data_IF_336838141194
#
_entry.id   IF_336838141194
#
_cell.length_a   1.000
_cell.length_b   1.000
_cell.length_c   1.000
_cell.angle_alpha   90.00
_cell.angle_beta   90.00
_cell.angle_gamma   90.00
#
_symmetry.space_group_name_H-M   'P 1'
#
loop_
_entity.id
_entity.type
_entity.pdbx_description
1 polymer ?
#
# COMPACT_ATOMS: atom_id res chain seq x y z
N UNK A 1 -12.59 -1.84 -7.76
CA UNK A 1 -12.87 -0.64 -7.36
C UNK A 1 -11.56 0.09 -8.05
N UNK A 2 -11.80 1.04 -8.84
CA UNK A 2 -10.55 2.10 -9.28
C UNK A 2 -10.22 2.94 -8.18
N UNK A 3 -8.97 3.06 -8.33
CA UNK A 3 -8.37 4.18 -7.09
C UNK A 3 -8.11 5.75 -8.11
N UNK A 4 -8.41 6.48 -6.88
CA UNK A 4 -8.62 7.39 -7.34
C UNK A 4 -7.38 8.33 -7.64
N UNK A 5 -7.09 9.52 -8.59
CA UNK A 5 -5.58 10.63 -7.95
C UNK A 5 -6.26 11.09 -6.99
N UNK A 6 -5.14 11.28 -6.20
CA UNK A 6 -5.42 11.90 -5.01
C UNK A 6 -4.30 13.31 -4.73
N UNK A 7 -4.19 14.72 -4.37
CA UNK A 7 -3.35 15.27 -4.43
C UNK A 7 -2.76 15.17 -2.99
N UNK A 8 -1.69 14.65 -2.34
CA UNK A 8 -1.49 14.65 -0.93
C UNK A 8 -0.58 15.72 -0.81
N UNK A 9 -0.58 16.35 0.75
CA UNK A 9 0.08 17.33 1.18
C UNK A 9 1.44 17.07 1.26
N UNK A 10 2.22 18.25 1.27
CA UNK A 10 3.39 18.18 0.96
C UNK A 10 4.30 18.15 2.66
N UNK A 11 3.73 18.48 3.91
CA UNK A 11 3.67 18.56 5.50
C UNK A 11 3.79 16.60 5.63
N UNK A 12 4.96 16.51 5.70
CA UNK A 12 4.51 15.03 6.30
C UNK A 12 3.90 14.27 7.25
N UNK A 13 3.68 14.81 8.20
CA UNK A 13 2.57 14.67 9.04
C UNK A 13 0.84 14.82 8.45
N UNK A 14 0.64 15.70 7.71
CA UNK A 14 -0.73 16.05 7.37
C UNK A 14 -0.88 14.87 5.89
N UNK A 15 0.16 14.53 4.90
CA UNK A 15 0.47 13.34 3.93
C UNK A 15 0.45 11.71 5.00
N UNK A 16 0.73 11.48 5.81
CA UNK A 16 0.58 10.35 6.61
C UNK A 16 -0.97 10.21 6.97
N UNK A 17 -1.25 11.54 7.47
CA UNK A 17 -2.71 11.34 8.04
C UNK A 17 -3.56 10.71 7.13
N UNK A 18 -3.53 11.76 5.75
CA UNK A 18 -4.49 11.41 4.60
C UNK A 18 -4.40 10.33 4.37
N UNK A 19 -2.88 9.22 3.91
CA UNK A 19 -2.40 8.02 3.65
C UNK A 19 -3.23 6.87 4.16
N UNK A 20 -3.31 7.58 5.67
CA UNK A 20 -4.43 6.80 6.44
C UNK A 20 -5.70 6.45 6.65
N UNK A 21 -6.10 7.47 6.21
CA UNK A 21 -7.48 7.53 5.82
C UNK A 21 -7.98 7.04 4.20
N UNK A 22 -6.94 6.73 3.69
CA UNK A 22 -7.16 6.00 2.11
C UNK A 22 -6.90 4.48 2.39
N UNK A 23 -5.64 4.05 2.98
CA UNK A 23 -5.56 3.07 4.15
C UNK A 23 -6.73 2.06 4.60
N UNK A 24 -7.54 2.65 5.80
CA UNK A 24 -8.92 2.38 6.31
C UNK A 24 -9.79 2.33 4.75
N UNK A 25 -10.36 2.96 4.06
CA UNK A 25 -11.25 2.98 2.79
C UNK A 25 -11.08 2.10 1.91
N UNK A 26 -9.59 1.97 1.74
CA UNK A 26 -9.51 0.68 0.63
C UNK A 26 -9.46 -0.62 1.21
N UNK A 27 -8.82 -0.95 2.54
CA UNK A 27 -9.06 -2.16 3.51
C UNK A 27 -10.09 -2.21 4.09
N UNK A 28 -11.13 -1.31 4.78
CA UNK A 28 -12.10 -1.66 5.84
C UNK A 28 -13.16 -2.85 4.93
N UNK A 29 -13.49 -2.93 3.48
CA UNK A 29 -14.35 -4.09 3.48
C UNK A 29 -13.45 -5.27 2.09
N UNK A 30 -12.08 -5.54 2.36
CA UNK A 30 -11.60 -6.31 2.36
C UNK A 30 -12.15 -7.56 2.40
N UNK A 31 -12.57 -8.63 1.97
CA UNK A 31 -13.17 -9.96 1.71
C UNK A 31 -11.98 -11.23 2.98
N UNK A 32 -11.15 -10.65 2.82
CA UNK A 32 -9.89 -11.50 3.79
C UNK A 32 -8.66 -10.52 3.96
N UNK A 33 -7.69 -11.04 4.48
CA UNK A 33 -6.53 -10.00 4.67
C UNK A 33 -5.77 -10.03 3.61
N UNK A 34 -5.53 -10.98 2.80
CA UNK A 34 -4.90 -11.46 1.97
C UNK A 34 -5.67 -10.21 1.01
N UNK A 35 -6.68 -10.07 0.40
CA UNK A 35 -7.33 -8.85 -0.27
C UNK A 35 -6.74 -7.43 0.20
N UNK A 36 -6.42 -7.32 2.15
CA UNK A 36 -6.59 -5.91 2.68
C UNK A 36 -5.12 -5.60 2.28
N UNK A 37 -4.23 -6.68 2.55
CA UNK A 37 -3.08 -6.25 1.84
C UNK A 37 -2.26 -5.81 0.91
N UNK A 38 -3.34 -6.65 -0.29
CA UNK A 38 -2.98 -6.06 -1.43
C UNK A 38 -3.36 -4.88 -1.20
N UNK A 39 -4.70 -4.62 -1.56
CA UNK A 39 -4.86 -3.23 -1.59
C UNK A 39 -4.35 -2.14 -0.72
N UNK A 40 -3.86 -2.24 0.30
CA UNK A 40 -2.68 -1.49 1.29
C UNK A 40 -1.35 -1.07 0.36
N UNK A 41 -0.77 -2.23 -0.03
CA UNK A 41 0.30 -1.60 -0.67
C UNK A 41 -0.31 -1.17 -1.98
N UNK A 42 -0.78 -1.92 -2.66
CA UNK A 42 -1.80 -0.59 -4.09
C UNK A 42 -1.92 0.88 -3.67
N UNK A 43 -2.49 1.35 -2.48
CA UNK A 43 -2.32 2.39 -2.09
C UNK A 43 -1.20 3.44 -1.52
N UNK A 44 -0.59 2.60 -0.52
CA UNK A 44 0.68 2.79 -0.42
C UNK A 44 1.42 3.00 -1.24
N UNK A 45 2.05 2.34 -2.51
CA UNK A 45 2.78 2.90 -4.39
C UNK A 45 2.12 3.99 -4.85
N UNK A 46 0.72 4.19 -5.01
CA UNK A 46 0.26 5.37 -5.55
C UNK A 46 0.40 6.49 -4.58
N UNK A 47 0.78 6.27 -3.63
CA UNK A 47 1.28 8.04 -2.21
C UNK A 47 2.73 7.98 -2.28
N UNK A 48 3.23 7.11 -2.16
CA UNK A 48 4.79 7.59 -1.68
C UNK A 48 5.56 7.58 -2.87
N UNK A 49 6.63 9.41 -2.76
CA UNK A 49 6.99 9.43 -3.99
C UNK A 49 8.23 8.75 -3.84
N UNK A 50 8.98 8.34 -4.51
CA UNK A 50 10.64 7.99 -4.33
C UNK A 50 10.76 6.62 -3.91
N UNK A 51 9.93 5.59 -4.13
CA UNK A 51 9.69 4.12 -3.59
C UNK A 51 9.58 3.34 -5.23
N UNK A 52 10.78 2.31 -4.98
CA UNK A 52 10.44 1.15 -6.05
C UNK A 52 10.11 0.00 -6.07
N UNK A 53 9.50 -0.09 -4.35
CA UNK A 53 8.72 -1.18 -4.03
C UNK A 53 8.18 -1.06 -2.83
N UNK A 54 7.02 -1.22 -2.50
CA UNK A 54 6.22 -1.60 -1.37
C UNK A 54 5.22 -2.81 -0.90
N UNK A 55 5.28 -3.34 -0.32
CA UNK A 55 4.92 -4.67 0.23
C UNK A 55 5.11 -5.53 1.72
N UNK A 56 4.73 -6.66 1.85
CA UNK A 56 4.38 -7.46 2.99
C UNK A 56 5.41 -8.57 3.21
N UNK A 57 5.70 -8.93 4.39
CA UNK A 57 6.15 -10.49 4.24
C UNK A 57 5.16 -10.30 5.55
N UNK A 58 5.17 -12.04 5.80
CA UNK A 58 3.92 -12.65 6.41
C UNK A 58 4.86 -13.20 7.29
N UNK A 59 5.01 -13.84 8.39
CA UNK A 59 5.67 -14.84 9.54
C UNK A 59 4.68 -16.00 8.92
N UNK A 60 5.61 -16.77 8.23
CA UNK A 60 4.83 -18.84 7.89
C UNK A 60 5.74 -18.99 9.20
N UNK A 61 5.40 -20.15 9.84
CA UNK A 61 6.16 -21.09 10.51
C UNK A 61 7.45 -20.06 11.10
N UNK A 62 8.63 -20.11 11.25
CA UNK A 62 9.96 -19.75 11.85
C UNK A 62 10.51 -18.47 10.39
N UNK A 63 9.69 -18.46 9.44
CA UNK A 63 10.21 -17.63 8.00
C UNK A 63 9.25 -16.83 7.92
N UNK A 64 9.97 -15.42 7.10
CA UNK A 64 9.34 -14.53 6.35
C UNK A 64 8.89 -14.77 5.01
N UNK A 65 7.71 -14.79 4.32
CA UNK A 65 7.42 -15.39 3.20
C UNK A 65 6.72 -14.35 2.77
N UNK A 66 6.94 -13.79 1.46
CA UNK A 66 6.54 -12.72 0.84
C UNK A 66 5.00 -12.64 0.61
N UNK A 67 4.52 -11.41 1.51
CA UNK A 67 3.14 -11.48 0.84
C UNK A 67 2.70 -10.49 -0.61
N UNK A 68 1.62 -9.92 -0.44
CA UNK A 68 1.33 -8.84 -1.47
C UNK A 68 2.33 -7.88 -1.48
N UNK A 69 2.55 -7.65 -2.53
CA UNK A 69 3.12 -6.40 -3.10
C UNK A 69 3.54 -5.79 -4.43
N UNK A 70 3.91 -4.19 -4.57
CA UNK A 70 3.84 -4.00 -6.16
C UNK A 70 5.26 -2.98 -5.64
N UNK A 71 6.01 -3.04 -7.34
CA UNK A 71 6.88 -2.64 -7.59
C UNK A 71 6.79 -1.97 -9.08
N UNK A 72 7.53 -0.98 -9.20
CA UNK A 72 8.08 -0.10 -10.27
C UNK A 72 8.86 -0.97 -11.36
N UNK A 73 8.09 -1.49 -12.36
CA UNK A 73 9.19 -2.04 -13.55
C UNK A 73 9.87 -1.24 -13.71
N UNK A 74 11.51 -0.87 -13.82
CA UNK A 74 12.59 -0.24 -14.71
C UNK A 74 12.29 -0.77 -16.14
N UNK A 75 11.93 0.13 -16.65
CA UNK A 75 12.19 -0.49 -18.04
C UNK A 75 13.68 0.34 -18.42
N UNK A 76 14.39 -1.16 -18.31
CA UNK A 76 15.42 -0.60 -19.29
C UNK A 76 15.39 -0.48 -20.96
#
# INVERSE_FOLDING_TARGET
>A
MVYQVIDYPEEKSAFYQMLCEQLVKYTANAPNAMAALANASAVMLAAMRDINWVGFYLVCDEQLVLGPFHEIAVKN
#
